data_IF_510986384388
#
_entry.id   IF_510986384388
#
_cell.length_a   1.000
_cell.length_b   1.000
_cell.length_c   1.000
_cell.angle_alpha   90.00
_cell.angle_beta   90.00
_cell.angle_gamma   90.00
#
_symmetry.space_group_name_H-M   'P 1'
#
loop_
_entity.id
_entity.type
_entity.pdbx_description
1 polymer ?
#
# COMPACT_ATOMS: atom_id res chain seq x y z
N UNK A 1 38.98 25.15 51.74
CA UNK A 1 39.41 24.81 49.96
C UNK A 1 38.86 23.43 49.92
N UNK A 2 39.19 22.67 50.25
CA UNK A 2 38.62 20.90 50.14
C UNK A 2 37.13 20.75 50.22
N UNK A 3 36.94 21.34 51.49
CA UNK A 3 35.03 20.73 51.32
C UNK A 3 34.47 21.45 50.09
N UNK A 4 34.71 22.43 49.30
CA UNK A 4 34.24 23.49 48.44
C UNK A 4 34.22 22.70 47.03
N UNK A 5 35.46 21.85 46.98
CA UNK A 5 35.87 20.93 45.48
C UNK A 5 34.92 19.97 45.77
N UNK A 6 34.71 18.80 47.11
CA UNK A 6 33.92 17.97 47.26
C UNK A 6 32.22 18.46 46.41
N UNK A 7 31.73 19.87 47.09
CA UNK A 7 30.59 20.19 46.35
C UNK A 7 30.58 20.27 45.18
N UNK A 8 31.32 20.77 44.44
CA UNK A 8 31.20 21.09 43.13
C UNK A 8 31.52 19.32 42.20
N UNK A 9 32.18 18.27 42.80
CA UNK A 9 32.03 17.38 42.04
C UNK A 9 30.69 16.41 42.13
N UNK A 10 30.10 16.60 43.56
CA UNK A 10 28.75 15.88 43.47
C UNK A 10 27.78 16.81 42.83
N UNK A 11 27.57 18.18 42.96
CA UNK A 11 26.83 18.99 42.23
C UNK A 11 27.19 18.09 40.42
N UNK A 12 28.35 18.14 40.05
CA UNK A 12 28.61 17.68 38.71
C UNK A 12 27.96 16.47 38.53
N UNK A 13 28.54 15.41 38.93
CA UNK A 13 27.67 14.32 39.28
C UNK A 13 26.36 14.04 38.87
N UNK A 14 25.67 14.83 39.84
CA UNK A 14 24.15 14.52 39.96
C UNK A 14 23.81 15.31 39.02
N UNK A 15 24.02 16.15 38.02
CA UNK A 15 23.80 16.87 37.03
C UNK A 15 23.76 15.66 35.83
N UNK A 16 25.35 15.12 35.91
CA UNK A 16 25.58 14.00 34.33
C UNK A 16 24.20 12.95 34.59
N UNK A 17 23.99 12.28 36.01
CA UNK A 17 23.01 11.59 36.25
C UNK A 17 21.69 11.79 35.79
N UNK A 18 21.17 13.46 36.16
CA UNK A 18 19.93 13.77 35.64
C UNK A 18 19.75 13.69 34.25
N UNK A 19 20.82 14.25 33.54
CA UNK A 19 20.98 14.54 32.08
C UNK A 19 21.31 12.99 31.83
N UNK A 20 21.65 11.91 31.91
CA UNK A 20 21.06 10.45 31.37
C UNK A 20 19.95 9.55 31.73
N UNK A 21 19.12 10.31 33.23
CA UNK A 21 18.02 10.26 33.37
C UNK A 21 17.01 10.66 31.96
N UNK A 22 17.15 11.94 32.04
CA UNK A 22 15.90 12.80 30.83
C UNK A 22 16.46 12.24 29.42
N UNK A 23 17.66 11.74 29.33
CA UNK A 23 18.11 11.09 27.98
C UNK A 23 16.90 9.26 27.29
N UNK A 24 17.01 8.86 28.84
CA UNK A 24 16.57 7.76 29.05
C UNK A 24 14.66 7.71 28.93
N UNK A 25 14.50 8.73 29.66
CA UNK A 25 12.86 9.59 29.63
C UNK A 25 12.54 9.62 28.23
N UNK A 26 13.06 10.41 27.36
CA UNK A 26 12.97 11.19 26.05
C UNK A 26 13.33 9.91 25.06
N UNK A 27 14.17 8.97 25.23
CA UNK A 27 14.58 7.48 24.62
C UNK A 27 13.19 6.45 24.61
N UNK A 28 12.43 6.58 25.62
CA UNK A 28 11.11 5.40 26.05
C UNK A 28 9.95 6.45 25.72
N UNK A 29 10.00 7.78 25.63
CA UNK A 29 8.94 8.47 25.00
C UNK A 29 8.98 8.13 23.39
N UNK A 30 10.35 8.40 22.92
CA UNK A 30 10.10 7.73 21.43
C UNK A 30 9.89 6.05 20.82
N UNK A 31 10.35 5.33 22.23
CA UNK A 31 9.87 3.92 21.74
C UNK A 31 7.57 4.24 21.99
N UNK A 32 8.06 4.58 22.64
CA UNK A 32 6.61 3.98 22.93
C UNK A 32 5.63 4.64 21.52
N UNK A 33 6.11 6.13 21.24
CA UNK A 33 5.64 6.58 19.76
C UNK A 33 5.47 5.82 19.19
N UNK A 34 6.55 5.01 18.87
CA UNK A 34 7.11 4.40 17.45
C UNK A 34 6.17 3.09 17.77
N UNK A 35 5.95 2.28 18.69
CA UNK A 35 5.18 1.18 19.00
C UNK A 35 3.71 1.93 18.41
N UNK A 36 3.50 2.76 19.43
CA UNK A 36 1.89 3.58 18.44
C UNK A 36 1.83 3.28 17.32
N UNK A 37 2.53 4.04 16.86
CA UNK A 37 2.22 4.35 14.90
C UNK A 37 2.74 2.94 14.63
N UNK A 38 3.22 1.92 15.23
CA UNK A 38 3.09 0.44 13.89
C UNK A 38 1.80 -0.37 14.41
N UNK A 39 1.24 0.14 15.71
CA UNK A 39 0.31 -1.13 16.17
C UNK A 39 -1.06 -0.40 15.23
N UNK A 40 -1.20 1.47 15.05
CA UNK A 40 -2.23 2.30 14.41
C UNK A 40 -1.91 1.59 12.50
N UNK A 41 -0.81 1.17 12.42
CA UNK A 41 -1.02 1.02 10.89
C UNK A 41 -0.97 -0.60 11.04
N UNK A 42 -0.79 -1.53 11.92
CA UNK A 42 -1.10 -2.78 11.60
C UNK A 42 -2.89 -3.04 11.63
N UNK A 43 -3.78 -2.09 12.10
CA UNK A 43 -4.74 -1.88 12.82
C UNK A 43 -5.33 -1.68 11.27
N UNK A 44 -4.34 -0.54 10.67
CA UNK A 44 -5.28 0.27 9.39
C UNK A 44 -5.00 -1.24 8.20
N UNK A 45 -3.66 -1.99 8.69
CA UNK A 45 -3.31 -3.27 7.60
C UNK A 45 -5.00 -4.33 7.79
N UNK A 46 -5.19 -4.73 9.34
CA UNK A 46 -6.31 -5.37 9.65
C UNK A 46 -7.36 -5.24 8.68
N UNK A 47 -7.96 -3.93 9.10
CA UNK A 47 -9.04 -3.33 8.23
C UNK A 47 -8.92 -3.28 6.76
N UNK A 48 -8.26 -2.98 6.46
CA UNK A 48 -8.15 -3.03 4.68
C UNK A 48 -8.35 -4.57 4.31
N UNK A 49 -7.36 -5.44 4.62
CA UNK A 49 -7.76 -6.57 4.71
C UNK A 49 -9.59 -7.32 4.85
N UNK A 50 -9.97 -6.79 5.85
CA UNK A 50 -11.67 -7.15 6.20
C UNK A 50 -12.42 -6.54 4.69
N UNK A 51 -12.07 -4.90 4.99
CA UNK A 51 -12.60 -4.79 3.69
C UNK A 51 -12.47 -5.63 2.49
N UNK A 52 -11.34 -5.99 2.15
CA UNK A 52 -11.01 -7.01 0.90
C UNK A 52 -11.59 -7.91 0.37
N UNK A 53 -11.78 -8.49 2.16
CA UNK A 53 -12.37 -9.72 2.03
C UNK A 53 -14.16 -9.68 1.41
N UNK A 54 -14.57 -8.71 1.94
CA UNK A 54 -16.59 -8.18 1.93
C UNK A 54 -16.64 -7.72 0.95
N UNK A 55 -15.89 -7.47 0.11
CA UNK A 55 -16.25 -6.82 -1.23
C UNK A 55 -16.02 -7.74 -2.50
N UNK A 56 -15.45 -8.69 -2.24
CA UNK A 56 -15.46 -10.12 -3.49
C UNK A 56 -15.99 -11.30 -2.72
N UNK A 57 -16.56 -11.73 -3.99
CA UNK A 57 -17.08 -13.43 -3.57
C UNK A 57 -15.93 -14.22 -4.15
N UNK A 58 -14.72 -14.00 -3.91
CA UNK A 58 -13.40 -14.51 -4.21
C UNK A 58 -13.85 -15.85 -2.39
N UNK A 59 -13.50 -17.31 -2.80
CA UNK A 59 -13.50 -18.46 -2.08
C UNK A 59 -12.20 -17.80 -0.90
N UNK A 60 -13.23 -17.33 0.01
CA UNK A 60 -11.99 -16.69 1.53
C UNK A 60 -10.60 -18.41 1.41
N UNK A 61 -10.39 -19.26 0.51
CA UNK A 61 -9.61 -20.25 1.04
C UNK A 61 -8.77 -20.24 -0.83
N UNK A 62 -8.76 -19.17 -1.37
CA UNK A 62 -7.96 -18.82 -2.46
C UNK A 62 -6.42 -18.97 -2.15
N UNK A 63 -5.56 -20.05 -1.39
CA UNK A 63 -4.57 -20.29 -1.26
C UNK A 63 -3.49 -20.07 -2.20
N UNK A 64 -2.88 -18.76 -2.29
CA UNK A 64 -1.74 -18.75 -3.25
C UNK A 64 0.21 -19.75 -2.86
N UNK A 65 0.35 -20.19 -3.57
CA UNK A 65 1.36 -21.44 -3.15
C UNK A 65 2.77 -20.67 -3.25
N UNK A 66 3.13 -21.41 -2.42
CA UNK A 66 4.62 -20.37 -1.60
C UNK A 66 5.43 -20.64 -2.91
N UNK A 67 5.47 -21.07 -4.00
CA UNK A 67 6.30 -20.90 -5.24
C UNK A 67 5.80 -20.01 -6.08
N UNK A 68 5.27 -19.58 -6.04
CA UNK A 68 4.33 -18.58 -6.97
C UNK A 68 4.92 -17.28 -7.12
N UNK A 69 5.16 -16.82 -8.39
CA UNK A 69 6.18 -15.87 -9.12
C UNK A 69 5.27 -14.80 -8.72
N UNK A 70 6.41 -13.79 -7.87
CA UNK A 70 5.94 -12.44 -7.07
C UNK A 70 5.02 -11.48 -8.80
N UNK A 71 4.29 -11.41 -8.10
CA UNK A 71 3.18 -10.10 -9.42
C UNK A 71 4.58 -8.63 -9.49
N UNK A 72 4.43 -8.72 -10.78
CA UNK A 72 5.24 -7.94 -10.98
C UNK A 72 5.16 -6.63 -12.37
N UNK A 73 3.58 -5.90 -11.21
CA UNK A 73 2.72 -5.05 -11.82
C UNK A 73 2.91 -3.83 -11.30
N UNK A 74 3.36 -2.94 -11.39
CA UNK A 74 3.36 -1.59 -10.68
C UNK A 74 1.94 -0.97 -10.01
N UNK A 75 1.88 -0.78 -9.11
CA UNK A 75 0.16 -0.36 -8.37
C UNK A 75 -0.42 0.53 -9.36
N UNK A 76 -1.81 0.00 -9.18
CA UNK A 76 -2.67 1.06 -9.54
C UNK A 76 -3.65 2.06 -9.02
N UNK A 77 -3.43 3.43 -8.95
CA UNK A 77 -3.58 4.28 -8.29
C UNK A 77 -5.25 4.99 -8.95
N UNK A 78 -5.53 4.54 -10.14
CA UNK A 78 -6.68 4.71 -10.67
C UNK A 78 -6.75 6.14 -11.39
N UNK A 79 -5.22 7.02 -11.54
CA UNK A 79 -4.76 7.71 -12.22
C UNK A 79 -4.45 7.63 -13.44
N UNK A 80 -3.44 6.23 -13.52
CA UNK A 80 -3.25 6.18 -15.02
C UNK A 80 -4.66 5.30 -15.99
N UNK A 81 -4.10 4.92 -17.25
CA UNK A 81 -4.95 4.86 -18.07
C UNK A 81 -5.13 2.89 -17.58
N UNK A 82 -6.38 2.96 -17.02
CA UNK A 82 -7.18 1.34 -17.16
C UNK A 82 -6.56 0.19 -17.77
N UNK A 83 -6.51 0.65 -18.99
CA UNK A 83 -6.01 -0.22 -19.99
C UNK A 83 -4.91 -0.46 -20.21
N UNK A 84 -4.06 0.22 -19.92
CA UNK A 84 -2.53 -0.09 -20.06
C UNK A 84 -2.25 -1.44 -19.24
N UNK A 85 -3.11 -0.91 -17.88
CA UNK A 85 -2.42 -1.34 -16.27
C UNK A 85 -3.25 -3.15 -16.94
N UNK A 86 -4.39 -3.24 -17.05
CA UNK A 86 -4.74 -4.41 -17.30
C UNK A 86 -3.90 -5.18 -18.20
N UNK A 87 -3.48 -4.68 -19.22
CA UNK A 87 -2.66 -5.66 -20.44
C UNK A 87 -1.55 -5.91 -19.91
N UNK A 88 -0.83 -4.66 -18.85
CA UNK A 88 0.41 -5.47 -18.13
C UNK A 88 0.28 -6.26 -17.01
N UNK A 89 -0.98 -6.43 -16.45
CA UNK A 89 -1.18 -7.44 -15.63
C UNK A 89 -1.80 -8.60 -16.11
N UNK A 90 -2.67 -8.91 -17.50
CA UNK A 90 -2.98 -9.98 -18.07
C UNK A 90 -1.93 -10.78 -18.62
N UNK A 91 -0.65 -9.85 -18.92
CA UNK A 91 0.50 -10.46 -20.05
C UNK A 91 0.68 -11.33 -19.00
N UNK A 92 1.36 -10.98 -16.91
CA UNK A 92 1.95 -11.68 -16.39
C UNK A 92 1.35 -12.94 -16.02
N UNK A 93 0.15 -12.73 -15.69
CA UNK A 93 -0.86 -14.15 -15.95
C UNK A 93 -1.01 -14.78 -16.81
N UNK A 94 -0.88 -14.98 -18.00
CA UNK A 94 -0.76 -15.75 -18.74
C UNK A 94 0.44 -16.09 -18.90
N UNK A 95 1.42 -15.83 -18.48
CA UNK A 95 3.05 -16.30 -18.48
C UNK A 95 3.01 -17.17 -17.10
N UNK A 96 1.90 -17.20 -16.41
CA UNK A 96 1.97 -17.67 -14.85
C UNK A 96 0.76 -18.80 -14.94
N UNK A 97 0.14 -19.00 -15.89
CA UNK A 97 -0.78 -19.77 -15.75
C UNK A 97 -1.92 -19.61 -15.04
N UNK A 98 -2.45 -18.87 -14.41
CA UNK A 98 -3.08 -18.42 -12.96
C UNK A 98 -4.53 -18.60 -13.40
N UNK A 99 -5.44 -18.95 -12.31
CA UNK A 99 -6.82 -19.27 -12.25
C UNK A 99 -7.37 -17.78 -12.48
N UNK A 100 -8.80 -17.98 -12.69
CA UNK A 100 -9.79 -16.57 -12.64
C UNK A 100 -9.63 -16.25 -11.01
N UNK A 101 -9.70 -16.94 -9.80
CA UNK A 101 -9.63 -16.69 -8.27
C UNK A 101 -8.68 -15.62 -8.05
N UNK A 102 -7.26 -16.74 -8.54
CA UNK A 102 -6.12 -15.99 -8.38
C UNK A 102 -5.96 -15.01 -8.56
N UNK A 103 -5.93 -14.94 -9.97
CA UNK A 103 -6.22 -13.54 -10.99
C UNK A 103 -6.94 -12.00 -10.23
N UNK A 104 -8.21 -12.60 -9.54
CA UNK A 104 -9.17 -11.08 -8.80
C UNK A 104 -8.27 -11.04 -7.59
N UNK A 105 -7.29 -11.78 -6.77
CA UNK A 105 -6.51 -11.63 -5.32
C UNK A 105 -5.54 -10.66 -5.51
N UNK A 106 -4.81 -11.02 -6.94
CA UNK A 106 -4.02 -10.61 -7.18
C UNK A 106 -3.86 -9.07 -7.80
N UNK A 107 -4.69 -8.77 -8.75
CA UNK A 107 -5.48 -7.58 -9.24
C UNK A 107 -5.70 -6.63 -8.09
N UNK A 108 -6.70 -6.85 -7.42
CA UNK A 108 -6.74 -6.63 -5.88
C UNK A 108 -5.69 -5.49 -5.37
N UNK A 109 -4.73 -7.00 -4.76
CA UNK A 109 -3.43 -6.81 -4.42
C UNK A 109 -2.50 -5.36 -5.05
N UNK A 110 -3.09 -5.14 -6.46
CA UNK A 110 -2.25 -4.20 -7.05
C UNK A 110 -3.22 -2.58 -6.73
N UNK A 111 -4.11 -2.53 -6.17
CA UNK A 111 -5.09 -1.34 -6.09
C UNK A 111 -4.29 -0.37 -5.52
N UNK A 112 -3.99 0.63 -5.37
CA UNK A 112 -3.98 1.76 -4.14
C UNK A 112 -4.74 2.77 -4.50
N UNK A 113 -4.37 3.85 -3.20
CA UNK A 113 -5.20 5.66 -3.38
C UNK A 113 -6.46 5.46 -3.78
N UNK A 114 -7.07 5.89 -4.72
CA UNK A 114 -8.28 6.40 -5.26
C UNK A 114 -8.89 4.71 -5.79
N UNK A 115 -8.21 4.01 -6.64
CA UNK A 115 -8.60 2.76 -6.75
C UNK A 115 -8.67 2.01 -5.63
N UNK A 116 -8.33 1.85 -4.55
CA UNK A 116 -8.48 1.15 -3.59
C UNK A 116 -10.22 1.67 -3.02
N UNK A 117 -9.80 2.78 -2.43
CA UNK A 117 -11.33 3.58 -2.10
C UNK A 117 -12.65 3.10 -2.81
N UNK A 118 -12.05 3.15 -4.37
CA UNK A 118 -13.50 2.71 -5.13
C UNK A 118 -13.98 1.61 -5.22
N UNK A 119 -12.96 0.53 -4.98
CA UNK A 119 -13.52 -1.12 -4.78
C UNK A 119 -13.97 -1.35 -3.38
N UNK A 120 -13.62 -0.89 -2.53
CA UNK A 120 -14.40 -0.81 -1.03
C UNK A 120 -15.42 0.09 -1.14
N UNK A 121 -15.77 0.56 -2.04
CA UNK A 121 -17.18 1.35 -2.34
C UNK A 121 -18.08 0.36 -3.17
N UNK A 122 -17.95 -0.77 -3.78
CA UNK A 122 -18.29 -1.80 -4.58
C UNK A 122 -19.32 -2.25 -3.23
N UNK A 123 -20.30 -2.58 -4.09
CA UNK A 123 -22.14 -3.72 -3.22
C UNK A 123 -20.79 -4.99 -3.16
N UNK A 124 -21.26 -5.48 -1.99
CA UNK A 124 -20.83 -6.86 -1.99
C UNK A 124 -21.45 -7.78 -2.80
N UNK A 125 -20.19 -8.96 -3.63
CA UNK A 125 -21.07 -9.70 -4.16
C UNK A 125 -21.06 -9.33 -5.59
N UNK A 126 -20.63 -7.68 -6.21
CA UNK A 126 -20.55 -7.23 -7.53
C UNK A 126 -19.12 -7.89 -8.49
N UNK A 127 -18.28 -8.84 -7.73
CA UNK A 127 -17.16 -9.31 -8.67
C UNK A 127 -17.24 -10.86 -8.31
N UNK A 128 -17.45 -11.61 -8.99
CA UNK A 128 -17.49 -13.28 -9.49
C UNK A 128 -15.95 -13.74 -9.95
N UNK A 129 -15.78 -13.09 -11.24
CA UNK A 129 -14.35 -13.26 -12.02
C UNK A 129 -13.42 -12.31 -12.09
N UNK A 130 -12.37 -12.36 -12.72
CA UNK A 130 -11.67 -11.42 -13.05
C UNK A 130 -12.07 -10.30 -14.59
N UNK A 131 -12.43 -11.47 -14.91
CA UNK A 131 -13.19 -10.36 -15.72
C UNK A 131 -14.26 -9.36 -15.77
N UNK A 132 -15.09 -9.94 -14.64
CA UNK A 132 -16.14 -8.74 -13.98
C UNK A 132 -15.36 -7.13 -12.94
N UNK A 133 -14.25 -7.67 -12.86
CA UNK A 133 -13.42 -6.76 -12.02
C UNK A 133 -12.66 -5.87 -13.25
N UNK A 134 -12.46 -6.35 -14.05
CA UNK A 134 -11.59 -5.87 -15.34
C UNK A 134 -12.66 -4.87 -16.24
N UNK A 135 -14.00 -5.39 -16.84
CA UNK A 135 -14.86 -4.39 -17.05
C UNK A 135 -15.55 -3.68 -15.82
N UNK A 136 -15.53 -3.54 -14.68
CA UNK A 136 -16.12 -2.42 -13.83
C UNK A 136 -14.69 -1.22 -13.34
N UNK A 137 -13.63 -2.10 -13.67
CA UNK A 137 -12.32 -1.29 -13.21
C UNK A 137 -12.23 0.18 -14.90
N UNK A 138 -12.48 -0.59 -15.85
CA UNK A 138 -12.53 0.33 -17.16
C UNK A 138 -13.26 0.53 -17.20
N UNK A 139 -14.46 0.21 -16.54
CA UNK A 139 -16.08 1.32 -16.82
C UNK A 139 -15.31 2.89 -15.92
N UNK A 140 -14.75 2.49 -14.60
CA UNK A 140 -14.96 3.27 -13.70
C UNK A 140 -13.79 4.69 -13.58
N UNK A 141 -12.62 3.73 -14.63
CA UNK A 141 -11.61 4.76 -14.58
C UNK A 141 -11.14 5.20 -16.48
N UNK A 142 -12.68 5.35 -16.92
CA UNK A 142 -12.31 5.27 -18.30
C UNK A 142 -11.84 6.63 -18.78
N UNK A 143 -12.00 7.92 -18.31
CA UNK A 143 -11.93 9.12 -18.30
C UNK A 143 -10.36 8.86 -18.26
N UNK A 144 -9.57 8.27 -17.40
CA UNK A 144 -8.01 8.49 -17.26
C UNK A 144 -7.13 7.69 -18.28
N UNK A 145 -7.96 7.38 -19.48
CA UNK A 145 -7.27 6.57 -20.71
C UNK A 145 -6.48 8.01 -21.14
N UNK A 146 -4.90 7.58 -21.14
CA UNK A 146 -4.23 8.14 -21.76
C UNK A 146 -4.48 8.72 -23.54
N UNK A 147 -5.01 10.00 -23.88
CA UNK A 147 -5.40 10.82 -24.81
C UNK A 147 -3.72 10.18 -25.50
N UNK A 148 -3.87 9.69 -26.82
CA UNK A 148 -2.78 9.51 -27.34
C UNK A 148 -2.80 11.10 -28.17
N UNK A 149 -2.43 12.21 -27.72
CA UNK A 149 -1.52 13.02 -28.41
C UNK A 149 -1.26 12.78 -29.82
N UNK A 150 -1.95 11.99 -31.07
CA UNK A 150 -1.29 12.11 -32.18
C UNK A 150 -0.63 12.85 -32.74
N UNK A 151 0.65 13.53 -32.50
CA UNK A 151 1.21 14.27 -32.92
C UNK A 151 1.03 13.86 -34.63
N UNK A 152 0.12 14.14 -34.87
CA UNK A 152 -0.04 14.09 -36.78
C UNK A 152 0.65 15.31 -36.93
N UNK A 153 2.00 14.97 -37.89
CA UNK A 153 2.73 16.00 -38.80
C UNK A 153 2.39 17.54 -38.72
N UNK A 154 2.52 18.43 -37.84
CA UNK A 154 2.22 19.96 -38.23
C UNK A 154 3.56 20.17 -38.84
N UNK A 155 3.87 19.61 -39.59
CA UNK A 155 5.15 19.67 -40.87
C UNK A 155 4.82 19.92 -42.48
N UNK A 156 3.56 20.77 -42.69
CA UNK A 156 3.05 20.95 -44.14
C UNK A 156 3.22 22.33 -43.87
N UNK A 157 3.78 23.06 -44.14
CA UNK A 157 3.86 24.35 -44.66
C UNK A 157 5.35 24.42 -45.25
N UNK A 158 4.92 23.96 -46.61
CA UNK A 158 5.85 24.82 -47.54
C UNK A 158 5.21 26.05 -48.55
#
# INVERSE_FOLDING_TARGET
MQRLLRTIASLQENREEQARLSQEDEAEEYHQEALRLVAEHEEELQRQLEEMKTATDCPDQVIIPPHFRELVVNPFYGTQDPSIHLLAFQTQVYISGRDDAISCKLFLGTLRGVAMQWFTSLPPRTIHTFNDLAVVCVLQFITNRTKRLEVVDLFDIQ
#
